data_IF_456927132616
#
_entry.id   IF_456927132616
#
_cell.length_a   1.000
_cell.length_b   1.000
_cell.length_c   1.000
_cell.angle_alpha   90.00
_cell.angle_beta   90.00
_cell.angle_gamma   90.00
#
_symmetry.space_group_name_H-M   'P 1'
#
loop_
_entity.id
_entity.type
_entity.pdbx_description
1 polymer ?
#
# COMPACT_ATOMS: atom_id res chain seq x y z
N UNK A 1 8.02 -9.13 15.83
CA UNK A 1 8.96 -9.87 14.65
C UNK A 1 8.52 -8.97 13.60
N UNK A 2 7.10 -8.18 13.38
CA UNK A 2 7.51 -7.39 11.77
C UNK A 2 7.66 -6.65 11.73
N UNK A 3 8.64 -5.36 12.78
CA UNK A 3 9.13 -4.39 12.99
C UNK A 3 10.20 -3.76 11.76
N UNK A 4 10.87 -5.13 11.26
CA UNK A 4 11.51 -3.93 9.77
C UNK A 4 10.42 -4.00 8.71
N UNK A 5 9.42 -4.44 8.76
CA UNK A 5 8.20 -4.04 7.58
C UNK A 5 7.64 -2.90 7.85
N UNK A 6 7.22 -2.49 9.30
CA UNK A 6 6.85 -1.42 9.89
C UNK A 6 7.61 -0.09 9.33
N UNK A 7 8.96 -0.59 10.02
CA UNK A 7 9.79 0.73 9.63
C UNK A 7 10.07 1.23 8.29
N UNK A 8 10.41 0.25 7.62
CA UNK A 8 10.20 0.28 5.95
C UNK A 8 9.10 0.97 5.35
N UNK A 9 8.27 0.45 5.60
CA UNK A 9 6.98 1.33 5.28
C UNK A 9 6.48 2.40 5.82
N UNK A 10 6.92 2.86 7.14
CA UNK A 10 6.87 3.89 7.76
C UNK A 10 7.91 5.05 7.35
N UNK A 11 9.24 4.87 6.13
CA UNK A 11 9.72 5.35 6.10
C UNK A 11 9.37 5.65 4.49
N UNK A 12 8.78 4.93 3.65
CA UNK A 12 8.20 5.05 2.98
C UNK A 12 6.49 5.95 2.46
N UNK A 13 5.78 5.91 3.82
CA UNK A 13 4.79 6.69 4.23
C UNK A 13 5.31 8.03 4.35
N UNK A 14 6.45 7.99 5.08
CA UNK A 14 6.57 9.46 5.22
C UNK A 14 7.20 10.29 3.94
N UNK A 15 7.93 9.64 3.57
CA UNK A 15 8.53 10.23 1.95
C UNK A 15 7.20 10.44 0.82
N UNK A 16 6.91 9.16 0.48
CA UNK A 16 6.07 9.51 -0.65
C UNK A 16 4.26 9.29 -0.29
N UNK A 17 4.17 9.11 0.98
CA UNK A 17 2.65 9.30 1.26
C UNK A 17 2.22 10.35 0.91
N UNK A 18 1.89 11.70 1.37
CA UNK A 18 1.37 12.88 0.91
C UNK A 18 1.68 13.30 -0.46
N UNK A 19 2.27 12.97 -1.25
CA UNK A 19 2.60 13.25 -2.74
C UNK A 19 1.85 12.34 -3.29
N UNK A 20 1.64 10.75 -3.30
CA UNK A 20 0.79 10.08 -3.36
C UNK A 20 -0.57 10.64 -3.70
N UNK A 21 -0.59 10.25 -2.01
CA UNK A 21 -2.76 11.33 -2.25
C UNK A 21 -2.69 12.05 -3.14
N UNK A 22 -1.98 13.47 -2.85
CA UNK A 22 -2.03 14.35 -3.63
C UNK A 22 -2.52 14.45 -5.11
N UNK A 23 -1.67 13.41 -6.03
CA UNK A 23 -1.68 13.01 -7.17
C UNK A 23 -2.52 12.25 -7.46
N UNK A 24 -2.63 10.97 -7.10
CA UNK A 24 -3.84 10.36 -7.31
C UNK A 24 -5.07 10.29 -6.71
N UNK A 25 -5.11 10.88 -5.58
CA UNK A 25 -6.43 11.13 -4.94
C UNK A 25 -7.47 12.60 -4.92
N UNK A 26 -6.35 13.31 -5.72
CA UNK A 26 -7.24 14.49 -5.99
C UNK A 26 -6.20 15.56 -7.03
N UNK A 27 -5.58 15.35 -7.98
CA UNK A 27 -5.07 15.87 -8.85
C UNK A 27 -5.54 15.00 -9.93
N UNK A 28 -5.61 13.94 -10.05
CA UNK A 28 -6.10 13.33 -11.12
C UNK A 28 -7.34 13.10 -11.18
N UNK A 29 -8.18 12.98 -10.36
CA UNK A 29 -9.65 12.93 -10.56
C UNK A 29 -10.07 14.09 -11.06
N UNK A 30 -9.46 15.28 -10.49
CA UNK A 30 -9.53 16.69 -11.20
C UNK A 30 -9.24 17.71 -12.42
N UNK A 31 -8.10 16.76 -13.21
CA UNK A 31 -7.15 16.91 -14.11
C UNK A 31 -6.67 18.10 -13.84
N UNK A 32 -6.28 18.25 -12.61
CA UNK A 32 -5.21 19.46 -12.37
C UNK A 32 -4.07 19.52 -12.62
N UNK A 33 -2.80 20.12 -13.32
CA UNK A 33 -1.45 20.01 -13.24
C UNK A 33 -0.98 18.42 -13.58
N UNK A 34 -1.25 17.73 -14.27
CA UNK A 34 -1.14 16.51 -14.27
C UNK A 34 -1.26 16.30 -15.96
N UNK A 35 0.13 15.52 -16.43
CA UNK A 35 -0.19 15.09 -17.99
C UNK A 35 -1.41 14.39 -18.05
N UNK A 36 -1.61 14.90 -19.66
CA UNK A 36 -2.59 13.51 -20.08
C UNK A 36 -2.47 12.59 -20.29
N UNK A 37 -1.02 12.12 -20.28
CA UNK A 37 -0.65 10.96 -20.28
C UNK A 37 -0.64 10.09 -19.19
N UNK A 38 0.02 10.86 -17.68
CA UNK A 38 -0.68 10.14 -16.67
C UNK A 38 -2.22 9.60 -16.05
N UNK A 39 -2.98 10.60 -16.90
CA UNK A 39 -4.47 10.31 -16.44
C UNK A 39 -5.50 9.61 -17.68
N UNK A 40 -4.41 8.98 -18.41
CA UNK A 40 -4.73 7.91 -19.43
C UNK A 40 -4.56 6.27 -18.66
N UNK A 41 -5.85 6.08 -19.03
CA UNK A 41 -5.95 4.09 -18.49
C UNK A 41 -4.82 3.73 -19.19
N UNK A 42 -4.31 3.88 -20.51
CA UNK A 42 -3.18 3.04 -21.56
C UNK A 42 -1.82 3.29 -20.74
N UNK A 43 -1.56 4.42 -20.35
CA UNK A 43 -0.30 4.51 -19.55
C UNK A 43 -0.34 3.90 -18.25
N UNK A 44 -1.73 3.90 -17.56
CA UNK A 44 -1.63 3.36 -16.06
C UNK A 44 -1.58 1.58 -16.30
N UNK A 45 -1.55 1.53 -17.51
CA UNK A 45 -1.62 -0.17 -17.62
C UNK A 45 -0.32 -0.41 -18.14
N UNK A 46 0.27 0.38 -18.85
CA UNK A 46 1.62 -0.01 -19.48
C UNK A 46 2.77 0.13 -18.26
N UNK A 47 1.92 1.41 -17.12
CA UNK A 47 3.19 0.72 -16.03
C UNK A 47 2.96 -0.30 -15.21
N UNK A 48 1.83 -0.85 -15.11
CA UNK A 48 1.29 -1.60 -13.66
C UNK A 48 1.57 -3.43 -15.06
N UNK A 49 1.92 -3.25 -16.21
CA UNK A 49 3.03 -4.43 -17.14
C UNK A 49 3.99 -4.40 -17.07
N UNK A 50 5.07 -3.19 -16.74
CA UNK A 50 5.97 -2.97 -16.61
C UNK A 50 6.61 -3.98 -15.21
N UNK A 51 7.44 -5.05 -15.42
CA UNK A 51 8.07 -5.73 -14.06
C UNK A 51 8.36 -4.70 -12.77
N UNK A 52 9.26 -3.49 -13.36
CA UNK A 52 9.89 -2.74 -12.12
C UNK A 52 8.76 -2.01 -12.18
N UNK A 53 7.65 -1.32 -12.48
CA UNK A 53 6.52 -0.78 -12.27
C UNK A 53 5.29 -1.70 -10.91
N UNK A 54 5.31 -3.19 -11.93
CA UNK A 54 4.90 -4.01 -10.50
C UNK A 54 5.52 -4.37 -9.28
N UNK A 55 7.10 -4.07 -9.40
CA UNK A 55 7.52 -4.35 -8.42
C UNK A 55 7.49 -2.62 -7.14
N UNK A 56 7.20 -2.21 -7.95
CA UNK A 56 7.14 -0.36 -7.11
C UNK A 56 5.44 -0.65 -6.62
N UNK A 57 4.77 -0.74 -7.02
CA UNK A 57 3.07 -0.83 -6.78
C UNK A 57 2.97 -2.10 -5.59
N UNK A 58 3.77 -3.07 -6.04
CA UNK A 58 4.09 -4.25 -4.44
C UNK A 58 4.61 -3.86 -3.07
N UNK A 59 5.60 -3.03 -3.49
CA UNK A 59 6.13 -2.54 -2.61
C UNK A 59 6.20 -1.13 -1.74
N UNK A 60 5.18 -0.29 -2.41
CA UNK A 60 4.55 0.57 -2.29
C UNK A 60 3.01 0.74 -1.36
N UNK A 61 2.00 -0.57 -1.91
CA UNK A 61 1.07 -0.67 -1.52
C UNK A 61 1.22 -1.65 0.18
N UNK A 62 1.40 -3.01 -0.11
CA UNK A 62 2.07 -3.91 0.58
C UNK A 62 2.69 -3.15 2.02
N UNK A 63 3.80 -2.28 1.89
CA UNK A 63 4.78 -2.20 3.03
C UNK A 63 4.10 -0.71 3.66
N UNK A 64 2.99 0.02 3.16
CA UNK A 64 2.16 0.97 3.65
C UNK A 64 0.84 0.25 4.48
N UNK A 65 0.69 -1.40 4.03
CA UNK A 65 -0.32 -2.07 4.95
C UNK A 65 0.49 -2.48 6.22
N UNK A 66 1.71 -3.25 6.15
CA UNK A 66 2.62 -3.39 7.43
C UNK A 66 2.75 -2.54 8.23
N UNK A 67 3.09 -1.34 7.46
CA UNK A 67 3.16 -0.01 8.76
C UNK A 67 1.74 0.16 9.04
N UNK A 68 0.50 -0.11 8.68
CA UNK A 68 -0.73 0.41 9.32
C UNK A 68 -0.81 -0.44 10.52
N UNK A 69 -0.72 -1.60 10.00
CA UNK A 69 -0.85 -3.00 11.02
C UNK A 69 -0.29 -2.82 12.23
N UNK A 70 0.59 -2.94 12.09
CA UNK A 70 1.67 -2.36 13.44
C UNK A 70 1.30 -1.58 14.33
N UNK A 71 1.07 -0.39 13.43
CA UNK A 71 0.25 0.88 14.08
C UNK A 71 -1.17 1.00 15.07
N UNK A 72 -1.95 0.08 14.30
CA UNK A 72 -3.57 -0.49 14.60
C UNK A 72 -3.01 -1.80 16.03
N UNK A 73 -1.84 -2.36 15.74
CA UNK A 73 -1.82 -3.50 16.57
C UNK A 73 -1.62 -3.01 18.28
N UNK A 74 -0.79 -1.95 17.88
CA UNK A 74 -0.48 -1.71 19.46
C UNK A 74 -1.33 -0.37 20.02
N UNK A 75 -1.79 -0.11 19.14
CA UNK A 75 -2.91 0.74 19.87
C UNK A 75 -4.04 0.04 20.32
N UNK A 76 -4.70 -1.11 19.48
CA UNK A 76 -5.51 -1.80 20.10
C UNK A 76 -5.02 -2.44 20.80
N UNK A 77 -4.05 -3.01 21.23
CA UNK A 77 -3.42 -3.88 22.49
C UNK A 77 -3.13 -2.97 23.41
N UNK A 78 -2.77 -1.23 23.23
CA UNK A 78 -2.89 -0.50 24.78
C UNK A 78 -4.50 -0.39 24.89
N UNK A 79 -5.22 -0.33 23.71
CA UNK A 79 -6.60 -0.17 24.20
C UNK A 79 -7.73 -1.30 24.88
N UNK A 80 -6.51 -2.56 24.87
CA UNK A 80 -7.61 -3.49 25.45
C UNK A 80 -8.58 -4.06 25.00
N UNK A 81 -8.24 -3.97 23.82
CA UNK A 81 -10.00 -4.35 22.89
C UNK A 81 -9.86 -5.57 22.37
N UNK A 82 -9.78 -6.57 23.14
CA UNK A 82 -9.65 -8.08 23.06
C UNK A 82 -7.92 -8.65 22.84
N UNK A 83 -8.59 -10.30 23.17
CA UNK A 83 -7.22 -11.31 23.42
C UNK A 83 -6.29 -10.68 22.09
N UNK A 84 -4.92 -10.58 22.65
CA UNK A 84 -3.86 -10.41 21.74
C UNK A 84 -3.79 -11.49 20.34
N UNK A 85 -3.80 -12.54 20.52
CA UNK A 85 -4.14 -13.54 19.42
C UNK A 85 -5.23 -12.99 18.02
N UNK A 86 -5.99 -12.38 18.74
CA UNK A 86 -7.13 -12.37 17.57
C UNK A 86 -6.84 -10.76 17.30
N UNK A 87 -6.31 -9.79 17.92
CA UNK A 87 -5.63 -8.65 17.73
C UNK A 87 -4.55 -8.69 16.59
N UNK A 88 -3.40 -9.59 16.47
CA UNK A 88 -2.81 -9.80 15.46
C UNK A 88 -3.13 -10.40 14.33
N UNK A 89 -4.18 -11.13 14.25
CA UNK A 89 -4.29 -12.07 13.16
C UNK A 89 -5.66 -11.09 12.40
N UNK A 90 -6.37 -10.05 12.93
CA UNK A 90 -6.86 -8.84 12.57
C UNK A 90 -6.32 -7.73 12.01
N UNK A 91 -5.18 -7.54 12.36
CA UNK A 91 -4.23 -6.91 11.68
C UNK A 91 -2.72 -7.26 10.93
N UNK A 92 -2.15 -8.18 11.65
CA UNK A 92 -0.88 -8.74 10.96
C UNK A 92 -1.63 -9.50 9.90
N UNK A 93 -2.85 -10.29 9.77
CA UNK A 93 -3.20 -11.56 9.03
C UNK A 93 -3.86 -10.39 8.07
N UNK A 94 -4.64 -9.75 7.86
CA UNK A 94 -5.24 -8.39 7.07
C UNK A 94 -4.07 -7.91 6.51
N UNK A 95 -3.05 -7.61 6.96
CA UNK A 95 -1.87 -7.13 5.88
C UNK A 95 -1.22 -8.28 5.12
N UNK A 96 -1.22 -9.49 5.62
CA UNK A 96 -0.57 -10.54 4.55
C UNK A 96 -1.42 -10.93 3.42
N UNK A 97 -3.00 -11.12 3.76
CA UNK A 97 -3.66 -11.22 2.81
C UNK A 97 -3.89 -10.00 1.65
N UNK A 98 -4.11 -9.10 2.47
CA UNK A 98 -3.76 -7.99 1.47
C UNK A 98 -2.42 -7.12 0.56
N UNK A 99 -1.27 -8.28 0.86
CA UNK A 99 -0.38 -8.38 -0.23
C UNK A 99 0.08 -9.21 -0.99
N UNK A 100 -0.63 -10.57 -0.69
CA UNK A 100 -0.86 -11.65 -1.22
C UNK A 100 -2.16 -11.50 -2.41
N UNK A 101 -3.12 -10.40 -2.51
CA UNK A 101 -3.94 -9.89 -3.08
C UNK A 101 -3.21 -9.01 -3.78
N UNK A 102 -2.80 -8.46 -3.20
CA UNK A 102 -2.19 -7.13 -4.67
C UNK A 102 -0.96 -7.96 -5.59
N UNK A 103 -0.53 -8.94 -4.73
CA UNK A 103 0.37 -9.75 -5.40
C UNK A 103 -0.34 -10.64 -6.70
N UNK A 104 -1.34 -11.21 -6.35
CA UNK A 104 -1.98 -12.16 -7.60
C UNK A 104 -2.80 -11.02 -8.46
N UNK A 105 -3.40 -9.54 -8.16
CA UNK A 105 -3.64 -9.34 -9.29
C UNK A 105 -2.75 -8.41 -9.77
N UNK A 106 -1.48 -7.96 -9.20
CA UNK A 106 -0.19 -7.36 -9.96
C UNK A 106 0.00 -8.41 -11.60
N UNK A 107 0.02 -10.43 -10.53
CA UNK A 107 0.03 -11.31 -12.02
C UNK A 107 -0.33 -11.46 -13.22
N UNK A 108 -2.06 -11.30 -12.33
CA UNK A 108 -2.84 -11.31 -13.39
C UNK A 108 -3.11 -10.33 -14.64
N UNK A 109 -2.63 -8.92 -14.58
CA UNK A 109 -2.83 -7.79 -15.20
C UNK A 109 -1.68 -8.54 -16.72
N UNK A 110 -0.43 -9.31 -16.11
CA UNK A 110 0.01 -9.67 -17.71
C UNK A 110 1.46 -8.59 -17.62
N UNK A 111 2.46 -9.15 -18.88
CA UNK A 111 3.35 -8.38 -18.82
C UNK A 111 3.56 -7.19 -20.14
#
# INVERSE_FOLDING_TARGET
MFWLLFGAGGMMAALLGPGLIIITGIMIPHGWGVPESFDSYTSALAFARNPLGKLVLLAVIALLFWHAAERAFLTLHDMRVGPVLLLRWATYGLAAVLTLVVTAVLLAIGF
#
